data_IF_816093987509
#
_entry.id   IF_816093987509
#
_cell.length_a   1.000
_cell.length_b   1.000
_cell.length_c   1.000
_cell.angle_alpha   90.00
_cell.angle_beta   90.00
_cell.angle_gamma   90.00
#
_symmetry.space_group_name_H-M   'P 1'
#
loop_
_entity.id
_entity.type
_entity.pdbx_description
1 polymer ?
#
# COMPACT_ATOMS: atom_id res chain seq x y z
N UNK A 1 23.00 6.14 -23.55
CA UNK A 1 22.94 4.97 -22.63
C UNK A 1 21.21 4.75 -22.75
N UNK A 2 21.19 3.44 -22.95
CA UNK A 2 19.72 3.32 -23.20
C UNK A 2 19.06 1.89 -22.75
N UNK A 3 18.13 1.80 -21.84
CA UNK A 3 17.95 0.59 -20.69
C UNK A 3 16.50 0.20 -21.57
N UNK A 4 16.48 -1.14 -21.37
CA UNK A 4 15.70 -1.46 -22.03
C UNK A 4 15.09 -2.01 -20.90
N UNK A 5 13.41 -1.67 -21.30
CA UNK A 5 12.35 -2.17 -20.08
C UNK A 5 11.48 -2.69 -20.78
N UNK A 6 11.22 -4.03 -20.01
CA UNK A 6 9.66 -5.14 -20.80
C UNK A 6 8.41 -4.86 -19.76
N UNK A 7 7.39 -4.93 -20.26
CA UNK A 7 6.35 -4.91 -19.29
C UNK A 7 5.23 -4.90 -20.59
N UNK A 8 4.11 -4.66 -19.67
CA UNK A 8 2.45 -4.38 -20.38
C UNK A 8 1.92 -3.56 -19.64
N UNK A 9 0.76 -3.09 -20.67
CA UNK A 9 -0.43 -1.68 -20.28
C UNK A 9 -1.56 -2.22 -19.92
N UNK A 10 -1.93 -2.59 -18.96
CA UNK A 10 -3.59 -2.65 -18.83
C UNK A 10 -4.53 -1.66 -18.44
N UNK A 11 -5.35 -1.64 -19.74
CA UNK A 11 -6.36 -1.09 -20.11
C UNK A 11 -7.81 -1.18 -19.16
N UNK A 12 -8.41 -0.38 -18.26
CA UNK A 12 -9.59 -0.73 -17.61
C UNK A 12 -10.60 -0.03 -18.87
N UNK A 13 -11.32 -0.47 -18.79
CA UNK A 13 -13.07 0.11 -19.80
C UNK A 13 -13.28 0.45 -19.14
N UNK A 14 -13.55 2.33 -18.10
CA UNK A 14 -14.51 2.84 -17.78
C UNK A 14 -14.72 4.62 -18.82
N UNK A 15 -15.84 4.67 -18.77
CA UNK A 15 -16.30 5.02 -19.96
C UNK A 15 -16.18 6.83 -19.05
N UNK A 16 -15.65 7.17 -18.36
CA UNK A 16 -15.31 8.43 -17.28
C UNK A 16 -14.36 9.49 -18.16
N UNK A 17 -14.18 10.85 -18.02
CA UNK A 17 -13.34 11.91 -18.88
C UNK A 17 -11.86 11.78 -18.16
N UNK A 18 -11.76 10.71 -17.06
CA UNK A 18 -10.35 10.82 -16.60
C UNK A 18 -10.44 8.87 -16.88
N UNK A 19 -9.48 8.67 -18.16
CA UNK A 19 -8.63 7.24 -18.04
C UNK A 19 -7.46 7.30 -17.73
N UNK A 20 -7.26 6.33 -17.25
CA UNK A 20 -5.61 5.99 -16.65
C UNK A 20 -5.41 4.63 -17.27
N UNK A 21 -3.91 4.19 -17.16
CA UNK A 21 -3.62 2.67 -17.77
C UNK A 21 -2.60 2.41 -16.91
N UNK A 22 -2.34 1.61 -16.23
CA UNK A 22 -1.29 0.63 -15.67
C UNK A 22 -0.25 -0.23 -16.24
N UNK A 23 0.88 0.39 -15.96
CA UNK A 23 1.91 -0.02 -16.71
C UNK A 23 2.74 -1.05 -15.98
N UNK A 24 2.72 -2.37 -16.19
CA UNK A 24 3.25 -3.41 -15.41
C UNK A 24 4.71 -3.34 -15.56
N UNK A 25 5.67 -3.53 -15.11
CA UNK A 25 7.17 -3.38 -15.61
C UNK A 25 7.84 -5.00 -15.27
N UNK A 26 8.19 -5.57 -16.28
CA UNK A 26 8.44 -7.26 -16.06
C UNK A 26 10.22 -6.88 -15.91
N UNK A 27 10.81 -6.30 -16.34
CA UNK A 27 12.02 -5.93 -16.77
C UNK A 27 12.66 -5.10 -16.68
N UNK A 28 13.87 -4.61 -16.04
CA UNK A 28 14.84 -4.10 -16.25
C UNK A 28 15.96 -3.95 -16.36
N UNK A 29 16.23 -3.58 -17.73
CA UNK A 29 17.98 -3.55 -17.96
C UNK A 29 18.37 -4.76 -18.36
N UNK A 30 17.25 -6.01 -18.73
CA UNK A 30 17.22 -7.44 -18.94
C UNK A 30 16.81 -8.03 -17.41
N UNK A 31 17.18 -7.32 -16.47
CA UNK A 31 16.90 -8.22 -14.97
C UNK A 31 15.06 -7.93 -14.83
N UNK A 32 14.99 -9.39 -14.40
CA UNK A 32 13.16 -9.63 -13.53
C UNK A 32 12.97 -8.25 -12.50
N UNK A 33 12.37 -7.71 -12.72
CA UNK A 33 11.24 -6.50 -11.35
C UNK A 33 10.61 -7.80 -10.72
N UNK A 34 11.58 -8.67 -9.51
CA UNK A 34 10.51 -9.17 -8.76
C UNK A 34 10.00 -8.14 -7.83
N UNK A 35 8.69 -8.00 -7.42
CA UNK A 35 8.08 -7.42 -6.66
C UNK A 35 7.30 -7.86 -5.75
N UNK A 36 6.97 -7.52 -4.90
CA UNK A 36 5.41 -8.02 -4.20
C UNK A 36 5.13 -7.04 -3.01
N UNK A 37 3.63 -6.96 -2.51
CA UNK A 37 2.79 -6.31 -1.91
C UNK A 37 2.89 -6.98 -0.25
N UNK A 38 2.32 -6.47 0.47
CA UNK A 38 1.91 -6.85 1.91
C UNK A 38 0.30 -6.20 1.83
N UNK A 39 -0.78 -6.84 2.79
CA UNK A 39 -1.94 -6.34 2.73
C UNK A 39 -1.82 -5.51 4.46
N UNK A 40 -2.68 -4.83 4.77
CA UNK A 40 -2.50 -4.72 6.19
C UNK A 40 -4.06 -3.75 6.63
N UNK A 41 -4.36 -3.93 7.65
CA UNK A 41 -5.89 -3.18 8.54
C UNK A 41 -5.49 -2.89 9.28
N UNK A 42 -6.64 -2.59 10.14
CA UNK A 42 -6.62 -1.80 11.86
C UNK A 42 -7.55 -0.87 11.84
N UNK A 43 -7.46 -0.54 13.21
CA UNK A 43 -8.12 1.32 13.83
C UNK A 43 -7.91 1.70 14.00
N UNK A 44 -8.11 2.96 14.18
CA UNK A 44 -7.21 4.33 14.31
C UNK A 44 -8.01 4.64 15.81
N UNK A 45 -6.85 5.17 16.49
CA UNK A 45 -7.18 5.73 17.61
C UNK A 45 -8.72 6.57 18.04
N UNK A 46 -9.29 6.09 19.17
CA UNK A 46 -10.44 6.83 19.38
C UNK A 46 -10.45 8.32 20.08
N UNK A 47 -11.06 9.10 18.49
CA UNK A 47 -10.83 10.98 19.04
C UNK A 47 -11.67 11.00 18.96
N UNK A 48 -12.58 12.40 19.34
CA UNK A 48 -13.51 12.93 19.12
C UNK A 48 -14.89 11.90 19.47
N UNK A 49 -15.02 10.91 19.77
CA UNK A 49 -16.03 10.12 20.19
C UNK A 49 -16.49 9.12 19.21
N UNK A 50 -15.20 9.04 18.56
CA UNK A 50 -15.22 7.78 17.45
C UNK A 50 -13.89 7.39 16.81
N UNK A 51 -13.26 6.34 15.95
CA UNK A 51 -12.84 5.85 15.61
C UNK A 51 -12.82 5.51 14.09
N UNK A 52 -12.01 4.77 13.05
CA UNK A 52 -12.12 4.45 11.90
C UNK A 52 -11.43 3.31 11.80
N UNK A 53 -12.03 2.09 11.06
CA UNK A 53 -11.54 1.06 10.43
C UNK A 53 -10.86 0.84 8.88
N UNK A 54 -9.71 0.52 9.23
CA UNK A 54 -8.93 0.76 7.41
C UNK A 54 -8.28 -0.72 7.20
N UNK A 55 -8.62 -0.67 5.94
CA UNK A 55 -8.24 -2.11 5.24
C UNK A 55 -7.40 -1.57 3.71
N UNK A 56 -5.86 -1.89 3.56
CA UNK A 56 -4.95 -1.79 1.90
C UNK A 56 -4.56 -2.59 1.91
N UNK A 57 -3.24 -2.64 0.68
CA UNK A 57 -2.46 -2.98 0.04
C UNK A 57 -1.15 -1.96 0.09
N UNK A 58 0.06 -2.29 0.90
CA UNK A 58 1.24 -1.80 -0.06
C UNK A 58 1.22 -1.56 -1.09
N UNK A 59 2.33 -0.41 -1.87
CA UNK A 59 2.10 -0.58 -3.08
C UNK A 59 3.58 -1.31 -3.23
N UNK A 60 4.14 -1.43 -4.87
CA UNK A 60 5.07 -2.92 -5.14
C UNK A 60 6.54 -2.28 -4.83
N UNK A 61 7.24 -2.66 -3.37
CA UNK A 61 8.00 -2.92 -3.83
C UNK A 61 9.51 -4.21 -4.29
N UNK A 62 10.76 -3.61 -4.43
CA UNK A 62 11.72 -4.91 -5.31
C UNK A 62 11.77 -5.89 -3.87
N UNK A 63 11.56 -7.10 -3.88
CA UNK A 63 11.61 -8.47 -3.84
C UNK A 63 13.23 -8.46 -3.44
N UNK A 64 13.18 -8.78 -2.09
CA UNK A 64 14.77 -9.09 -1.62
C UNK A 64 15.07 -7.81 -0.07
N UNK A 65 15.34 -8.34 0.92
CA UNK A 65 15.91 -7.87 2.08
C UNK A 65 16.81 -6.91 2.06
N UNK A 66 17.53 -5.89 2.16
CA UNK A 66 16.46 -4.62 3.60
C UNK A 66 15.32 -4.08 1.85
N UNK A 67 14.21 -4.09 2.46
CA UNK A 67 13.44 -2.90 1.49
C UNK A 67 12.19 -2.07 2.69
N UNK A 68 11.68 -1.35 2.30
CA UNK A 68 10.14 -0.88 2.71
C UNK A 68 8.96 -0.37 1.42
N UNK A 69 7.95 -0.18 1.84
CA UNK A 69 6.71 -0.27 0.71
C UNK A 69 6.40 1.26 1.29
N UNK A 70 5.32 2.21 0.12
CA UNK A 70 4.91 2.75 0.54
C UNK A 70 3.37 2.33 0.84
N UNK A 71 2.61 2.82 1.77
CA UNK A 71 0.96 2.91 1.34
C UNK A 71 -0.02 3.55 1.47
N UNK A 72 -0.71 3.62 1.02
CA UNK A 72 -2.43 4.77 0.99
C UNK A 72 -3.58 4.19 1.25
N UNK A 73 -4.27 4.42 2.11
CA UNK A 73 -5.67 3.94 2.27
C UNK A 73 -6.86 4.56 2.85
N UNK A 74 -7.92 4.96 2.21
CA UNK A 74 -8.89 5.40 3.14
C UNK A 74 -9.73 4.75 3.95
N UNK A 75 -10.17 5.13 5.24
CA UNK A 75 -10.79 4.83 6.23
C UNK A 75 -11.88 4.81 6.36
N UNK A 76 -12.72 3.84 6.80
CA UNK A 76 -14.10 3.53 6.97
C UNK A 76 -15.14 4.85 7.13
N UNK A 77 -16.40 4.95 6.56
CA UNK A 77 -17.57 6.01 6.79
C UNK A 77 -17.83 5.91 7.75
N UNK A 78 -17.16 6.86 8.96
CA UNK A 78 -17.85 6.82 10.59
C UNK A 78 -18.27 8.29 11.03
N UNK A 79 -18.64 8.90 12.16
CA UNK A 79 -19.29 10.02 12.36
C UNK A 79 -19.41 10.95 10.84
N UNK A 80 -19.82 10.60 10.37
CA UNK A 80 -20.32 11.64 8.78
C UNK A 80 -19.07 11.76 7.76
N UNK A 81 -18.04 11.35 8.04
CA UNK A 81 -16.23 11.37 7.66
C UNK A 81 -15.46 10.44 7.47
N UNK A 82 -14.18 10.77 6.50
CA UNK A 82 -13.75 9.33 6.19
C UNK A 82 -11.88 10.25 6.69
N UNK A 83 -11.17 9.51 6.71
CA UNK A 83 -9.63 9.63 6.85
C UNK A 83 -8.75 9.14 5.39
N UNK A 84 -7.74 9.96 5.32
CA UNK A 84 -6.82 9.11 4.35
C UNK A 84 -5.65 8.54 5.49
N UNK A 85 -5.04 7.88 5.23
CA UNK A 85 -3.89 7.19 5.72
C UNK A 85 -2.50 7.42 4.37
N UNK A 86 -1.23 7.50 4.92
CA UNK A 86 -0.28 7.40 4.04
C UNK A 86 0.66 7.25 4.49
N UNK A 87 1.73 6.98 4.33
CA UNK A 87 3.45 6.43 4.71
C UNK A 87 4.42 5.38 3.82
N UNK A 88 5.24 5.29 4.73
CA UNK A 88 6.30 4.65 4.21
C UNK A 88 6.46 3.23 5.49
N UNK A 89 6.71 1.89 5.26
CA UNK A 89 6.72 1.25 6.41
C UNK A 89 8.17 1.01 6.91
N UNK A 90 8.42 0.80 8.34
CA UNK A 90 9.75 0.23 8.43
C UNK A 90 10.28 -0.88 7.74
N UNK A 91 11.58 -1.34 8.53
CA UNK A 91 12.25 -2.49 7.59
C UNK A 91 11.51 -4.06 7.58
N UNK A 92 11.89 -4.61 6.79
CA UNK A 92 11.04 -5.98 6.77
C UNK A 92 11.61 -6.58 7.82
N UNK A 93 10.59 -7.40 8.67
CA UNK A 93 10.84 -8.19 10.23
C UNK A 93 10.66 -9.42 9.33
N UNK A 94 11.62 -10.71 9.66
CA UNK A 94 11.45 -12.03 8.94
C UNK A 94 10.23 -12.77 9.97
N UNK A 95 9.82 -13.95 9.14
CA UNK A 95 8.95 -14.50 9.87
C UNK A 95 9.57 -15.96 9.97
N UNK A 96 9.10 -16.62 11.07
CA UNK A 96 9.91 -18.34 11.36
C UNK A 96 9.63 -18.99 9.86
N UNK A 97 8.78 -19.00 9.34
CA UNK A 97 8.12 -19.71 8.03
C UNK A 97 8.80 -19.70 7.10
N UNK A 98 9.58 -17.86 6.62
CA UNK A 98 9.96 -17.59 4.87
C UNK A 98 8.84 -16.51 5.17
N UNK A 99 9.31 -15.80 4.46
CA UNK A 99 8.49 -14.24 4.42
C UNK A 99 9.31 -13.21 5.28
N UNK A 100 8.24 -12.05 5.11
CA UNK A 100 8.71 -11.19 6.41
C UNK A 100 7.19 -10.44 6.43
N UNK A 101 6.97 -9.02 7.37
CA UNK A 101 6.58 -8.36 7.37
C UNK A 101 7.05 -6.84 7.59
N UNK A 102 6.19 -5.99 7.87
CA UNK A 102 6.56 -4.70 7.95
C UNK A 102 5.90 -3.95 9.15
N UNK A 103 6.61 -3.11 10.08
CA UNK A 103 5.71 -2.36 10.83
C UNK A 103 5.68 -1.03 10.13
N UNK A 104 4.33 -0.19 10.61
CA UNK A 104 4.13 1.06 9.81
C UNK A 104 3.01 1.68 11.13
N UNK A 105 3.19 3.26 10.75
CA UNK A 105 2.40 4.18 12.23
C UNK A 105 2.49 5.62 11.38
N UNK A 106 1.65 6.46 12.39
CA UNK A 106 0.97 7.75 11.22
C UNK A 106 -0.19 8.20 11.81
N UNK A 107 -0.75 9.69 11.70
CA UNK A 107 -1.78 10.38 11.62
C UNK A 107 -2.04 10.01 10.16
N UNK A 108 -3.99 10.22 10.61
CA UNK A 108 -4.58 10.81 9.26
C UNK A 108 -4.67 11.63 8.87
N UNK A 109 -5.24 12.22 7.54
CA UNK A 109 -5.43 13.44 7.34
C UNK A 109 -6.47 13.89 7.82
N UNK A 110 -6.97 15.69 8.21
CA UNK A 110 -7.66 15.87 9.46
C UNK A 110 -8.68 16.22 8.48
N UNK A 111 -9.79 15.78 9.00
CA UNK A 111 -11.26 16.06 8.27
C UNK A 111 -12.48 15.58 9.38
N UNK A 112 -13.63 15.47 9.06
CA UNK A 112 -15.16 16.06 9.93
C UNK A 112 -15.18 17.28 10.30
N UNK A 113 -16.34 17.49 11.00
CA UNK A 113 -17.21 18.89 11.22
C UNK A 113 -16.40 19.49 12.50
N UNK A 114 -16.07 18.70 13.21
CA UNK A 114 -14.97 19.08 13.85
C UNK A 114 -13.84 18.73 13.58
N UNK A 115 -12.55 19.55 13.15
CA UNK A 115 -11.51 19.10 12.60
C UNK A 115 -10.66 18.32 13.28
N UNK A 116 -10.59 17.11 12.93
CA UNK A 116 -9.60 16.37 14.10
C UNK A 116 -8.46 14.72 12.91
N UNK A 117 -7.92 14.16 13.35
CA UNK A 117 -6.89 13.56 12.99
C UNK A 117 -6.84 12.24 14.12
N UNK A 118 -6.81 11.03 13.39
CA UNK A 118 -6.51 9.81 14.23
C UNK A 118 -4.97 9.70 13.97
N UNK A 119 -4.19 8.82 15.14
CA UNK A 119 -3.58 7.90 15.30
C UNK A 119 -3.89 6.72 14.75
N UNK A 120 -2.64 5.70 13.99
CA UNK A 120 -2.89 4.73 13.72
C UNK A 120 -1.51 4.06 13.69
N UNK A 121 -1.40 2.50 13.82
CA UNK A 121 0.16 2.33 13.79
C UNK A 121 -0.53 0.18 13.90
N UNK A 122 0.45 -0.81 13.16
CA UNK A 122 0.35 -1.88 13.08
C UNK A 122 1.29 -2.32 12.22
N UNK A 123 1.44 -4.31 12.00
CA UNK A 123 2.02 -4.42 11.25
C UNK A 123 1.30 -4.81 9.39
N UNK A 124 1.92 -5.06 8.91
CA UNK A 124 1.51 -5.60 7.55
C UNK A 124 1.23 -7.39 8.19
N UNK A 125 0.56 -7.97 6.55
CA UNK A 125 0.86 -9.19 6.41
C UNK A 125 1.95 -9.69 6.22
N UNK A 126 1.82 -10.97 5.72
CA UNK A 126 3.47 -11.78 5.08
C UNK A 126 3.32 -11.13 3.92
N UNK A 127 4.28 -11.03 2.87
CA UNK A 127 4.64 -10.72 1.56
C UNK A 127 3.34 -11.61 0.45
N UNK A 128 3.09 -11.00 -0.24
CA UNK A 128 1.67 -12.05 -1.31
C UNK A 128 2.90 -11.32 -2.76
N UNK A 129 2.89 -12.45 -3.66
CA UNK A 129 3.24 -12.06 -5.11
C UNK A 129 2.57 -10.88 -5.74
N UNK A 130 2.72 -10.06 -6.55
CA UNK A 130 2.19 -9.18 -7.05
C UNK A 130 1.52 -9.41 -8.47
N UNK A 131 0.33 -9.12 -8.43
CA UNK A 131 -0.72 -9.46 -9.13
C UNK A 131 -0.42 -9.04 -10.98
N UNK A 132 0.14 -10.05 -11.83
CA UNK A 132 1.49 -10.10 -13.03
C UNK A 132 2.47 -10.76 -13.00
N UNK A 133 3.43 -11.49 -11.72
CA UNK A 133 4.31 -11.64 -11.26
C UNK A 133 4.21 -13.13 -11.36
N UNK A 134 4.06 -13.81 -12.53
CA UNK A 134 3.93 -15.43 -12.14
C UNK A 134 5.38 -16.05 -12.03
N UNK A 135 5.79 -16.85 -10.86
CA UNK A 135 6.94 -17.15 -11.00
C UNK A 135 7.27 -18.79 -11.61
#
# INVERSE_FOLDING_TARGET
>A
MEIQITGFVVHSNDSDSGHSHQLFLTSWDGRPVNVHVHPFEGDTSFDVGHFHHYVGVTEPAPSGVPHVHNYHAQTSFNDQHKHMIRGTTGPAIPLAGGGHYHYFEGYTTVDGRVPHAHRYSGNTGNEQGYPGTSY
#
